data_IF_089514149994
#
_entry.id   IF_089514149994
#
_cell.length_a   1.000
_cell.length_b   1.000
_cell.length_c   1.000
_cell.angle_alpha   90.00
_cell.angle_beta   90.00
_cell.angle_gamma   90.00
#
_symmetry.space_group_name_H-M   'P 1'
#
loop_
_entity.id
_entity.type
_entity.pdbx_description
1 polymer ?
#
# COMPACT_ATOMS: atom_id res chain seq x y z
N UNK A 1 -10.32 14.28 0.13
CA UNK A 1 -10.34 14.16 -1.39
C UNK A 1 -10.42 12.88 -1.88
N UNK A 2 -11.44 12.30 -1.99
CA UNK A 2 -11.82 11.12 -3.12
C UNK A 2 -11.13 10.47 -4.56
N UNK A 3 -10.55 9.71 -4.21
CA UNK A 3 -9.81 8.68 -5.77
C UNK A 3 -10.52 7.38 -6.19
N UNK A 4 -11.37 7.91 -7.09
CA UNK A 4 -12.67 6.55 -7.45
C UNK A 4 -11.17 6.23 -8.82
N UNK A 5 -10.81 5.07 -8.51
CA UNK A 5 -10.11 4.08 -9.71
C UNK A 5 -11.01 3.66 -10.33
N UNK A 6 -11.11 3.68 -12.02
CA UNK A 6 -12.06 3.10 -12.33
C UNK A 6 -10.87 2.33 -13.43
N UNK A 7 -10.62 1.26 -13.13
CA UNK A 7 -9.89 -0.06 -14.23
C UNK A 7 -11.31 -0.42 -14.95
N UNK A 8 -10.59 -0.92 -16.38
CA UNK A 8 -12.01 -1.65 -17.33
C UNK A 8 -10.48 -2.70 -18.01
N UNK A 9 -10.55 -3.76 -17.43
CA UNK A 9 -9.67 -4.90 -18.58
C UNK A 9 -10.73 -5.94 -19.36
N UNK A 10 -11.06 -5.40 -20.48
CA UNK A 10 -12.36 -6.04 -21.55
C UNK A 10 -12.05 -7.70 -21.96
N UNK A 11 -11.12 -7.99 -21.34
CA UNK A 11 -10.63 -9.89 -21.48
C UNK A 11 -11.09 -10.64 -20.99
N UNK A 12 -11.31 -10.87 -19.47
CA UNK A 12 -11.57 -12.07 -18.99
C UNK A 12 -12.43 -11.98 -18.26
N UNK A 13 -13.05 -11.23 -17.40
CA UNK A 13 -14.31 -11.14 -16.61
C UNK A 13 -14.29 -11.74 -14.94
N UNK A 14 -13.30 -11.37 -14.31
CA UNK A 14 -12.70 -12.15 -13.12
C UNK A 14 -12.58 -10.48 -11.83
N UNK A 15 -13.30 -10.24 -11.90
CA UNK A 15 -13.42 -8.72 -11.10
C UNK A 15 -14.46 -8.42 -10.50
N UNK A 16 -15.58 -8.52 -9.69
CA UNK A 16 -16.85 -8.18 -9.60
C UNK A 16 -16.50 -7.40 -7.75
N UNK A 17 -15.90 -6.17 -7.88
CA UNK A 17 -16.41 -4.94 -6.51
C UNK A 17 -15.16 -4.29 -6.64
N UNK A 18 -15.41 -3.36 -5.23
CA UNK A 18 -14.82 -2.43 -5.07
C UNK A 18 -13.59 -2.52 -3.96
N UNK A 19 -12.81 -2.15 -3.82
CA UNK A 19 -11.48 -2.08 -3.64
C UNK A 19 -11.10 -0.92 -2.78
N UNK A 20 -10.81 -0.23 -1.37
CA UNK A 20 -10.24 0.73 -1.16
C UNK A 20 -8.81 0.47 -0.21
N UNK A 21 -7.95 1.24 -1.19
CA UNK A 21 -6.90 1.14 -1.05
C UNK A 21 -6.18 2.19 0.08
N UNK A 22 -6.66 2.77 0.23
CA UNK A 22 -6.60 4.46 1.70
C UNK A 22 -8.49 4.90 2.20
N UNK A 23 -8.45 5.13 2.83
CA UNK A 23 -9.79 6.09 3.20
C UNK A 23 -10.46 6.74 2.40
N UNK A 24 -9.16 6.82 1.57
CA UNK A 24 -10.09 8.28 0.29
C UNK A 24 -9.39 7.52 -0.93
N UNK A 25 -9.51 6.35 -1.21
CA UNK A 25 -8.83 6.13 -2.24
C UNK A 25 -9.68 4.89 -2.94
N UNK A 26 -10.20 4.27 -3.92
CA UNK A 26 -10.83 3.25 -3.72
C UNK A 26 -10.64 2.66 -5.39
N UNK A 27 -10.32 1.49 -5.77
CA UNK A 27 -10.49 0.99 -7.08
C UNK A 27 -11.82 -0.31 -7.63
N UNK A 28 -12.23 0.10 -8.78
CA UNK A 28 -13.63 -0.29 -9.35
C UNK A 28 -12.86 -0.83 -10.39
N UNK A 29 -13.59 -2.44 -10.83
CA UNK A 29 -13.32 -2.91 -11.72
C UNK A 29 -14.85 -2.88 -12.99
N UNK A 30 -14.98 -2.58 -13.75
CA UNK A 30 -16.02 -1.98 -14.48
C UNK A 30 -16.37 -3.42 -15.99
N UNK A 31 -15.08 -4.52 -15.84
CA UNK A 31 -15.25 -5.36 -16.85
C UNK A 31 -16.61 -5.87 -16.40
N UNK A 32 -16.99 -6.19 -17.73
CA UNK A 32 -18.20 -7.02 -18.05
C UNK A 32 -19.59 -6.26 -17.30
N UNK A 33 -19.42 -4.88 -17.28
CA UNK A 33 -20.58 -4.14 -16.85
C UNK A 33 -20.70 -3.14 -17.40
N UNK A 34 -19.47 -2.95 -18.39
CA UNK A 34 -19.98 -1.44 -19.62
C UNK A 34 -19.01 -2.28 -20.79
N UNK A 35 -19.57 -2.12 -21.85
CA UNK A 35 -18.78 -2.25 -23.79
C UNK A 35 -17.42 -1.42 -23.75
N UNK A 36 -17.72 -0.37 -23.39
CA UNK A 36 -16.56 0.28 -24.15
C UNK A 36 -15.84 1.63 -22.78
N UNK A 37 -15.16 1.98 -23.31
CA UNK A 37 -14.28 3.40 -22.53
C UNK A 37 -15.24 4.61 -22.10
N UNK A 38 -15.94 4.46 -23.32
CA UNK A 38 -17.26 5.68 -23.48
C UNK A 38 -18.38 5.13 -21.95
N UNK A 39 -19.15 4.40 -22.30
CA UNK A 39 -19.82 3.98 -21.26
C UNK A 39 -19.33 4.00 -19.90
N UNK A 40 -17.71 3.60 -19.51
CA UNK A 40 -16.47 3.70 -18.56
C UNK A 40 -16.65 5.12 -17.62
N UNK A 41 -16.28 5.89 -18.80
CA UNK A 41 -16.29 7.37 -18.59
C UNK A 41 -17.79 8.09 -18.10
N UNK A 42 -18.82 7.66 -18.86
CA UNK A 42 -20.55 8.06 -18.27
C UNK A 42 -20.67 7.41 -16.66
N UNK A 43 -20.16 6.23 -16.84
CA UNK A 43 -20.20 5.55 -15.08
C UNK A 43 -20.00 6.30 -14.18
N UNK A 44 -18.68 6.93 -14.96
CA UNK A 44 -17.29 7.62 -13.74
C UNK A 44 -18.24 8.54 -13.69
N UNK A 45 -18.87 9.59 -14.93
CA UNK A 45 -19.38 10.63 -14.24
C UNK A 45 -20.64 10.97 -13.35
N UNK A 46 -21.38 9.80 -13.27
CA UNK A 46 -22.65 9.56 -12.51
C UNK A 46 -21.99 9.67 -11.21
N UNK A 47 -20.89 9.09 -11.07
CA UNK A 47 -20.36 8.40 -9.57
C UNK A 47 -19.92 9.96 -8.71
N UNK A 48 -18.89 10.21 -9.96
CA UNK A 48 -18.79 12.13 -9.57
C UNK A 48 -19.45 12.62 -9.02
N UNK A 49 -20.78 12.96 -9.47
CA UNK A 49 -22.43 13.48 -9.35
C UNK A 49 -22.60 12.94 -7.85
N UNK A 50 -22.91 11.83 -7.88
CA UNK A 50 -23.63 11.05 -6.73
C UNK A 50 -22.81 11.74 -5.66
N UNK A 51 -21.53 11.24 -5.73
CA UNK A 51 -20.38 11.91 -4.47
C UNK A 51 -20.60 12.90 -3.39
N UNK A 52 -20.56 14.45 -5.22
CA UNK A 52 -20.82 15.46 -4.37
C UNK A 52 -22.19 16.27 -4.43
N UNK A 53 -23.25 15.08 -4.59
CA UNK A 53 -24.50 15.72 -4.45
C UNK A 53 -25.03 14.86 -2.61
N UNK A 54 -24.64 13.76 -2.66
CA UNK A 54 -24.97 13.38 -1.34
C UNK A 54 -23.56 13.40 0.03
N UNK A 55 -22.40 13.89 -0.15
CA UNK A 55 -21.52 14.24 0.35
C UNK A 55 -20.85 15.45 0.83
N UNK A 56 -21.05 16.36 -0.23
CA UNK A 56 -20.98 17.05 -0.69
C UNK A 56 -19.03 17.65 -0.78
N UNK A 57 -18.72 16.21 -1.15
CA UNK A 57 -17.09 15.91 -1.61
C UNK A 57 -16.97 16.18 -3.21
N UNK A 58 -15.65 16.58 -3.88
CA UNK A 58 -15.47 16.41 -5.23
C UNK A 58 -14.42 15.30 -4.85
N UNK A 59 -14.16 14.63 -5.78
CA UNK A 59 -13.65 13.26 -6.39
C UNK A 59 -12.83 13.83 -7.55
N UNK A 60 -11.81 13.14 -8.15
CA UNK A 60 -11.48 12.54 -9.55
C UNK A 60 -11.65 11.50 -9.54
N UNK A 61 -11.43 11.05 -11.24
CA UNK A 61 -11.27 9.71 -11.49
C UNK A 61 -10.73 9.34 -13.03
N UNK A 62 -9.67 8.31 -12.76
CA UNK A 62 -9.39 8.08 -13.92
C UNK A 62 -9.78 6.94 -14.78
N UNK A 63 -10.23 6.13 -15.54
CA UNK A 63 -10.71 5.03 -16.27
C UNK A 63 -9.70 4.69 -17.24
N UNK A 64 -8.95 3.48 -17.22
CA UNK A 64 -7.92 3.03 -18.41
C UNK A 64 -8.13 1.62 -17.74
N UNK A 65 -7.43 0.94 -19.06
CA UNK A 65 -7.43 -0.77 -19.03
C UNK A 65 -7.04 -1.58 -17.73
N UNK A 66 -6.36 -0.81 -16.84
CA UNK A 66 -5.49 -1.32 -15.54
C UNK A 66 -5.58 -0.21 -14.41
N UNK A 67 -4.58 -0.72 -13.08
CA UNK A 67 -5.05 -0.10 -12.13
C UNK A 67 -4.07 0.82 -11.89
N UNK A 68 -2.77 0.92 -12.80
CA UNK A 68 -1.69 1.61 -12.65
C UNK A 68 -2.31 2.82 -13.35
N UNK A 69 -2.18 2.43 -14.61
CA UNK A 69 -3.05 3.98 -15.18
C UNK A 69 -4.11 4.58 -15.12
N UNK A 70 -5.20 3.68 -14.27
CA UNK A 70 -6.27 4.51 -13.67
C UNK A 70 -5.49 5.60 -12.89
N UNK A 71 -5.18 4.95 -11.68
CA UNK A 71 -4.43 5.73 -10.84
C UNK A 71 -3.68 6.87 -11.43
N UNK A 72 -3.21 6.61 -12.36
CA UNK A 72 -1.82 8.19 -12.76
C UNK A 72 -3.38 8.68 -13.42
N UNK A 73 -3.96 8.29 -14.24
CA UNK A 73 -5.23 9.08 -14.57
C UNK A 73 -5.88 10.28 -13.89
N UNK A 74 -6.61 9.21 -12.65
CA UNK A 74 -7.04 9.80 -11.38
C UNK A 74 -6.17 11.21 -11.27
N UNK A 75 -4.93 11.32 -10.90
CA UNK A 75 -4.33 12.72 -10.55
C UNK A 75 -3.74 13.69 -11.45
N UNK A 76 -4.45 13.15 -12.99
CA UNK A 76 -4.03 14.08 -13.90
C UNK A 76 -4.18 15.23 -14.12
N UNK A 77 -5.66 15.07 -13.60
CA UNK A 77 -6.61 16.29 -13.65
C UNK A 77 -6.98 16.89 -12.31
N UNK A 78 -6.68 16.64 -11.34
CA UNK A 78 -7.27 17.07 -9.76
C UNK A 78 -7.66 18.70 -10.17
N UNK A 79 -7.72 19.45 -9.46
CA UNK A 79 -9.60 19.18 -8.78
C UNK A 79 -10.55 18.53 -9.73
N UNK A 80 -11.56 17.51 -9.56
CA UNK A 80 -12.99 17.45 -9.62
C UNK A 80 -12.54 16.92 -11.44
N UNK A 81 -11.21 16.51 -11.68
CA UNK A 81 -11.39 15.92 -13.09
C UNK A 81 -11.87 14.36 -13.42
N UNK A 82 -12.00 14.37 -14.90
CA UNK A 82 -11.77 12.87 -15.30
C UNK A 82 -11.17 12.80 -16.98
N UNK A 83 -10.39 11.75 -16.61
CA UNK A 83 -9.20 11.29 -17.66
C UNK A 83 -9.68 9.93 -17.94
N UNK A 84 -9.83 9.91 -19.00
CA UNK A 84 -9.66 8.50 -19.78
C UNK A 84 -8.48 8.04 -20.74
N UNK A 85 -7.89 7.18 -20.62
CA UNK A 85 -6.70 6.33 -21.09
C UNK A 85 -7.19 5.03 -22.05
N UNK A 86 -6.76 5.36 -23.26
CA UNK A 86 -7.26 3.82 -23.51
C UNK A 86 -6.28 2.76 -23.68
N UNK A 87 -5.64 1.70 -23.87
CA UNK A 87 -4.92 0.81 -24.05
C UNK A 87 -3.90 0.93 -25.55
N UNK A 88 -4.51 1.40 -26.19
CA UNK A 88 -3.76 2.44 -27.51
C UNK A 88 -2.86 3.90 -27.15
N UNK A 89 -3.77 4.68 -26.76
CA UNK A 89 -3.45 5.97 -26.11
C UNK A 89 -1.97 5.62 -25.01
N UNK A 90 -2.10 4.63 -24.32
CA UNK A 90 -1.29 4.37 -22.70
C UNK A 90 -0.02 4.66 -22.74
N UNK A 91 0.94 4.35 -23.44
CA UNK A 91 2.52 4.80 -23.92
C UNK A 91 2.33 5.87 -24.23
N UNK A 92 1.95 6.67 -25.11
CA UNK A 92 2.25 8.15 -25.76
C UNK A 92 1.63 9.27 -24.57
N UNK A 93 0.69 8.69 -23.80
CA UNK A 93 -0.15 9.52 -22.22
C UNK A 93 1.17 9.35 -21.29
N UNK A 94 1.75 7.93 -21.48
CA UNK A 94 2.68 8.23 -20.08
C UNK A 94 4.10 8.52 -20.82
N UNK A 95 4.65 8.90 -21.72
CA UNK A 95 5.65 9.22 -22.21
C UNK A 95 6.39 10.21 -21.64
N UNK A 96 5.55 11.25 -21.49
CA UNK A 96 6.10 12.93 -20.98
C UNK A 96 6.29 12.87 -19.95
N UNK A 97 5.58 11.80 -18.77
CA UNK A 97 5.52 11.74 -17.17
C UNK A 97 6.75 11.56 -16.55
N UNK A 98 7.22 12.78 -15.63
CA UNK A 98 8.30 12.07 -14.94
C UNK A 98 8.15 10.45 -14.22
N UNK A 99 9.18 9.92 -13.90
CA UNK A 99 9.23 8.41 -13.43
C UNK A 99 8.76 8.31 -12.01
N UNK A 100 8.55 9.71 -11.41
CA UNK A 100 7.64 9.30 -9.88
C UNK A 100 6.07 8.93 -9.93
N UNK A 101 5.45 9.32 -11.28
CA UNK A 101 4.20 9.26 -11.74
C UNK A 101 3.49 8.10 -11.14
N UNK A 102 4.91 6.83 -11.52
CA UNK A 102 4.43 5.32 -11.24
C UNK A 102 4.37 4.59 -10.02
N UNK A 103 3.35 4.33 -10.02
CA UNK A 103 2.55 4.32 -8.54
C UNK A 103 3.95 3.01 -8.12
N UNK A 104 4.31 3.04 -7.14
CA UNK A 104 5.42 2.24 -5.96
C UNK A 104 7.22 2.76 -6.53
N UNK A 105 6.75 4.12 -7.39
CA UNK A 105 8.17 4.64 -7.42
C UNK A 105 8.44 5.31 -5.94
N UNK A 106 9.01 4.86 -5.04
CA UNK A 106 9.39 6.17 -3.94
C UNK A 106 10.67 7.13 -4.17
N UNK A 107 11.16 7.94 -3.52
CA UNK A 107 12.08 8.71 -3.65
C UNK A 107 13.72 8.45 -3.82
N UNK A 108 14.12 7.04 -3.39
CA UNK A 108 15.33 6.28 -3.61
C UNK A 108 14.82 5.33 -4.98
N UNK A 109 13.85 4.78 -5.60
CA UNK A 109 13.68 4.09 -6.58
C UNK A 109 14.61 5.26 -7.59
N UNK A 110 13.47 6.46 -7.64
CA UNK A 110 13.68 8.20 -8.49
C UNK A 110 15.38 8.31 -8.69
N UNK A 111 15.80 8.37 -7.32
CA UNK A 111 17.40 8.48 -7.33
C UNK A 111 18.17 7.35 -8.18
N UNK A 112 18.13 6.36 -7.85
CA UNK A 112 18.45 5.16 -9.14
C UNK A 112 18.13 5.63 -10.21
N UNK A 113 16.80 5.71 -10.89
CA UNK A 113 16.63 5.96 -11.88
C UNK A 113 17.05 7.17 -12.41
N UNK A 114 17.38 8.10 -11.86
CA UNK A 114 17.63 9.43 -11.94
C UNK A 114 19.64 9.24 -12.60
N UNK A 115 20.28 8.57 -11.74
CA UNK A 115 21.85 8.12 -11.86
C UNK A 115 21.80 7.61 -13.01
N UNK A 116 20.51 6.63 -13.44
CA UNK A 116 20.94 6.07 -14.73
C UNK A 116 20.28 6.75 -16.31
N UNK A 117 20.08 8.40 -16.00
CA UNK A 117 19.63 8.94 -16.74
C UNK A 117 18.24 9.13 -17.39
N UNK A 118 17.52 8.17 -16.17
CA UNK A 118 16.22 8.18 -16.81
C UNK A 118 15.23 9.23 -16.28
N UNK A 119 14.56 10.10 -16.13
CA UNK A 119 13.80 11.18 -16.01
C UNK A 119 12.38 10.65 -16.00
N UNK A 120 12.29 10.33 -17.63
CA UNK A 120 10.87 10.40 -17.81
C UNK A 120 10.17 8.57 -17.80
N UNK A 121 8.92 8.39 -17.88
CA UNK A 121 8.28 7.49 -18.56
C UNK A 121 8.98 6.80 -19.93
N UNK A 122 8.69 7.25 -20.41
CA UNK A 122 9.11 7.61 -21.97
C UNK A 122 10.82 6.75 -22.16
N UNK A 123 11.59 7.46 -21.22
CA UNK A 123 13.12 6.91 -21.20
C UNK A 123 12.81 5.56 -20.31
N UNK A 124 12.40 5.68 -19.51
CA UNK A 124 12.41 4.17 -18.93
C UNK A 124 11.74 2.77 -19.57
N UNK A 125 10.77 3.03 -20.33
CA UNK A 125 10.17 2.36 -21.27
C UNK A 125 11.67 1.80 -22.86
N UNK A 126 12.00 2.89 -22.60
CA UNK A 126 13.61 2.85 -24.10
C UNK A 126 14.62 2.41 -23.27
N UNK A 127 14.83 1.72 -22.21
CA UNK A 127 15.88 1.58 -21.41
C UNK A 127 16.37 0.06 -21.65
N UNK A 128 17.42 -0.44 -21.38
CA UNK A 128 17.94 -1.84 -21.43
C UNK A 128 16.95 -2.16 -20.56
N UNK A 129 16.15 -3.66 -20.29
CA UNK A 129 15.46 -4.19 -19.56
C UNK A 129 16.46 -5.32 -18.40
N UNK A 130 17.33 -5.56 -19.04
CA UNK A 130 19.02 -6.29 -18.24
C UNK A 130 19.49 -5.11 -17.28
N UNK A 131 20.06 -3.93 -17.39
CA UNK A 131 20.05 -2.69 -16.99
C UNK A 131 19.70 -2.74 -15.62
N UNK A 132 18.21 -2.25 -16.10
CA UNK A 132 17.26 -2.23 -15.21
C UNK A 132 16.97 -3.09 -13.90
N UNK A 133 16.68 -4.33 -14.41
CA UNK A 133 16.83 -5.60 -13.70
C UNK A 133 18.17 -5.90 -12.42
N UNK A 134 19.59 -5.19 -13.13
CA UNK A 134 20.93 -5.12 -12.45
C UNK A 134 20.80 -4.31 -11.29
N UNK A 135 19.93 -3.01 -11.49
CA UNK A 135 19.91 -2.28 -10.43
C UNK A 135 19.53 -2.01 -9.46
N UNK A 136 18.14 -2.80 -9.82
CA UNK A 136 16.71 -2.65 -9.03
C UNK A 136 16.00 -4.24 -8.82
N UNK A 137 17.08 -5.04 -9.42
CA UNK A 137 16.30 -6.69 -9.75
C UNK A 137 14.66 -6.83 -9.96
N UNK A 138 14.02 -7.10 -9.42
CA UNK A 138 12.58 -7.84 -9.69
C UNK A 138 12.21 -6.67 -9.89
N UNK A 139 11.90 -5.68 -9.42
CA UNK A 139 11.33 -4.02 -9.75
C UNK A 139 11.51 -3.74 -10.64
N UNK A 140 13.21 -3.45 -11.48
CA UNK A 140 13.26 -2.90 -12.68
C UNK A 140 12.55 -3.46 -13.64
N UNK A 141 12.19 -5.29 -13.78
CA UNK A 141 11.24 -5.72 -14.47
C UNK A 141 9.96 -5.20 -14.68
N UNK A 142 9.57 -5.10 -13.22
CA UNK A 142 7.67 -4.15 -13.39
C UNK A 142 7.87 -2.70 -13.83
N UNK A 143 8.72 -2.15 -13.83
CA UNK A 143 8.42 -0.74 -13.93
C UNK A 143 9.40 -0.74 -15.32
N UNK A 144 9.94 -1.51 -16.07
CA UNK A 144 9.96 -1.64 -17.58
C UNK A 144 8.58 -1.63 -18.19
N UNK A 145 8.15 -2.73 -17.50
CA UNK A 145 6.56 -3.46 -18.33
C UNK A 145 5.10 -2.21 -17.67
N UNK A 146 5.70 -1.54 -16.77
CA UNK A 146 4.58 -0.53 -16.45
C UNK A 146 5.31 0.34 -17.26
N UNK A 147 6.74 0.73 -18.09
CA UNK A 147 6.99 2.11 -18.54
C UNK A 147 5.73 1.67 -19.52
N UNK A 148 5.78 0.52 -20.22
CA UNK A 148 5.15 0.01 -21.46
C UNK A 148 3.31 0.64 -21.38
N UNK A 149 3.06 0.67 -20.50
CA UNK A 149 1.62 0.64 -19.90
C UNK A 149 0.89 -0.93 -19.09
N UNK A 150 1.84 -1.78 -19.38
CA UNK A 150 1.43 -3.46 -18.46
C UNK A 150 1.29 -2.92 -17.10
N UNK A 151 0.06 -3.26 -16.55
CA UNK A 151 -0.19 -3.82 -15.19
C UNK A 151 -0.95 -4.94 -15.21
N UNK A 152 -0.46 -6.09 -14.83
CA UNK A 152 -1.28 -7.41 -14.60
C UNK A 152 -2.11 -7.43 -13.21
N UNK A 153 -2.34 -6.54 -12.57
CA UNK A 153 -2.66 -6.24 -11.08
C UNK A 153 -4.21 -6.63 -11.20
N UNK A 154 -4.47 -7.22 -10.25
CA UNK A 154 -5.99 -7.35 -10.17
C UNK A 154 -6.86 -6.75 -9.64
N UNK A 155 -7.82 -5.82 -9.26
CA UNK A 155 -8.54 -5.29 -8.22
C UNK A 155 -9.36 -6.73 -7.34
N UNK A 156 -8.43 -6.68 -6.40
CA UNK A 156 -8.76 -7.76 -5.60
C UNK A 156 -9.89 -7.63 -4.23
N UNK A 157 -11.17 -7.43 -4.34
CA UNK A 157 -12.27 -7.44 -3.22
C UNK A 157 -12.34 -7.76 -1.82
N UNK A 158 -11.33 -9.07 -2.02
CA UNK A 158 -11.33 -9.60 -0.44
C UNK A 158 -9.59 -9.71 -0.22
N UNK A 159 -9.36 -8.95 1.04
CA UNK A 159 -8.36 -9.02 1.51
C UNK A 159 -8.10 -9.67 2.70
N UNK A 160 -7.57 -11.44 3.04
CA UNK A 160 -7.28 -11.89 4.03
C UNK A 160 -6.24 -10.70 4.82
N UNK A 161 -6.47 -10.20 6.07
CA UNK A 161 -6.21 -9.87 7.33
C UNK A 161 -4.87 -10.45 7.41
N UNK A 162 -3.68 -10.66 6.93
CA UNK A 162 -2.35 -11.11 7.48
C UNK A 162 -1.33 -11.05 8.79
N UNK A 163 -1.78 -10.22 9.26
CA UNK A 163 -1.36 -9.53 10.26
C UNK A 163 -1.95 -7.93 11.12
N UNK A 164 -2.23 -8.40 12.57
CA UNK A 164 -2.66 -7.06 12.94
C UNK A 164 -1.74 -6.46 13.79
N UNK A 165 -1.28 -5.20 13.98
CA UNK A 165 0.18 -4.32 14.58
C UNK A 165 -0.41 -3.27 14.82
N UNK A 166 -0.05 -2.56 16.34
CA UNK A 166 -0.03 -0.76 16.66
C UNK A 166 1.66 -0.76 16.56
N UNK A 167 1.70 0.48 16.25
CA UNK A 167 3.62 1.51 16.64
C UNK A 167 2.56 2.61 16.77
N UNK A 168 3.80 3.31 18.47
CA UNK A 168 3.96 4.47 18.41
C UNK A 168 5.17 5.40 18.52
N UNK A 169 5.13 6.89 17.80
CA UNK A 169 6.46 7.14 17.75
C UNK A 169 6.06 8.25 18.86
N UNK A 170 7.09 8.22 20.10
CA UNK A 170 6.59 8.96 21.65
C UNK A 170 7.46 10.53 20.75
N UNK A 171 7.13 11.98 21.66
CA UNK A 171 7.48 12.52 21.16
C UNK A 171 8.63 12.99 21.37
N UNK A 172 9.42 12.56 22.42
CA UNK A 172 10.68 12.63 22.64
C UNK A 172 11.23 10.88 22.78
N UNK A 173 12.47 11.04 22.57
CA UNK A 173 13.34 10.06 22.32
C UNK A 173 13.69 9.30 23.82
N UNK A 174 13.09 8.09 24.03
CA UNK A 174 12.93 7.90 25.75
C UNK A 174 13.97 6.59 25.82
N UNK A 175 14.83 6.58 26.64
CA UNK A 175 15.60 6.05 27.35
C UNK A 175 15.44 4.93 28.05
N UNK A 176 14.72 5.28 29.20
CA UNK A 176 14.37 4.39 30.15
C UNK A 176 13.10 3.41 29.70
N UNK A 177 13.68 1.72 30.35
CA UNK A 177 12.88 0.93 29.80
C UNK A 177 11.42 1.22 30.43
N UNK A 178 10.91 1.39 31.57
CA UNK A 178 9.85 1.29 32.50
C UNK A 178 8.53 1.45 31.03
N UNK A 179 8.43 2.92 30.78
CA UNK A 179 7.64 3.52 29.88
C UNK A 179 7.41 3.13 28.43
N UNK A 180 8.47 2.33 28.56
CA UNK A 180 8.51 1.68 26.71
C UNK A 180 7.78 0.30 26.94
N UNK A 181 8.11 -0.42 28.43
CA UNK A 181 7.29 -1.29 28.84
C UNK A 181 5.87 -1.46 29.14
N UNK A 182 5.85 -0.05 29.47
CA UNK A 182 4.05 0.18 29.60
C UNK A 182 3.49 0.49 28.60
N UNK A 183 4.38 0.87 27.55
CA UNK A 183 3.49 1.26 25.76
C UNK A 183 3.50 -0.07 25.24
N UNK A 184 4.32 -0.71 25.80
CA UNK A 184 4.08 -2.37 25.08
C UNK A 184 3.19 -3.02 25.55
N UNK A 185 2.64 -3.02 26.57
CA UNK A 185 0.90 -3.41 27.54
C UNK A 185 -0.06 -3.10 26.57
N UNK A 186 -0.25 -1.57 26.54
CA UNK A 186 -1.06 -1.03 25.92
C UNK A 186 -1.37 -1.35 24.65
N UNK A 187 -0.36 -1.46 23.28
CA UNK A 187 0.09 -2.30 22.78
C UNK A 187 -0.68 -3.53 22.09
N UNK A 188 -0.50 -4.41 23.00
CA UNK A 188 -0.66 -5.75 23.41
C UNK A 188 -2.45 -5.88 23.52
N UNK A 189 -2.97 -4.95 24.57
CA UNK A 189 -4.04 -4.79 24.74
C UNK A 189 -4.98 -4.18 23.35
N UNK A 190 -4.81 -3.32 23.13
CA UNK A 190 -5.28 -2.95 21.47
C UNK A 190 -5.71 -4.19 20.29
N UNK A 191 -4.06 -4.63 20.15
CA UNK A 191 -4.57 -5.72 19.02
C UNK A 191 -4.87 -6.71 20.03
N UNK A 192 -5.16 -7.58 20.99
CA UNK A 192 -6.13 -8.79 21.65
C UNK A 192 -7.39 -7.79 21.41
N UNK A 193 -7.78 -7.10 21.43
CA UNK A 193 -9.06 -6.25 21.11
C UNK A 193 -9.56 -6.92 20.02
N UNK A 194 -8.54 -5.84 18.71
CA UNK A 194 -8.94 -6.70 17.59
C UNK A 194 -8.95 -8.09 16.74
N UNK A 195 -8.24 -8.94 17.76
CA UNK A 195 -7.88 -10.23 17.41
C UNK A 195 -9.21 -10.89 18.15
N UNK A 196 -9.87 -10.09 18.88
CA UNK A 196 -11.06 -11.04 19.51
C UNK A 196 -12.07 -10.99 18.66
N UNK A 197 -12.19 -9.41 18.24
CA UNK A 197 -13.15 -8.81 17.79
C UNK A 197 -13.25 -9.43 16.01
N UNK A 198 -12.36 -9.65 15.34
CA UNK A 198 -12.22 -9.90 14.44
C UNK A 198 -12.06 -11.87 14.32
N UNK A 199 -12.08 -12.47 15.13
CA UNK A 199 -12.11 -13.74 15.32
C UNK A 199 -10.92 -14.43 14.67
N UNK A 200 -9.38 -14.49 15.41
CA UNK A 200 -8.07 -14.84 14.76
C UNK A 200 -7.71 -14.52 16.26
N UNK A 201 -6.62 -16.24 15.79
CA UNK A 201 -5.35 -16.38 16.37
C UNK A 201 -4.39 -15.93 15.85
N UNK A 202 -2.94 -16.21 16.65
CA UNK A 202 -2.05 -15.94 15.99
C UNK A 202 -1.31 -16.80 16.26
N UNK A 203 0.53 -16.75 15.36
CA UNK A 203 1.37 -17.38 15.64
C UNK A 203 2.66 -17.14 15.42
N UNK A 204 3.12 -15.90 14.93
CA UNK A 204 4.24 -14.71 15.01
C UNK A 204 3.47 -13.86 15.66
N UNK A 205 4.79 -12.83 16.55
CA UNK A 205 4.79 -12.07 17.25
C UNK A 205 6.06 -11.20 16.68
N UNK A 206 5.90 -10.09 16.80
CA UNK A 206 7.06 -8.91 15.57
C UNK A 206 7.25 -7.72 16.63
N UNK A 207 8.09 -7.33 17.13
CA UNK A 207 8.85 -6.14 17.68
C UNK A 207 9.49 -5.41 16.48
N UNK A 208 8.91 -4.20 16.47
CA UNK A 208 9.55 -2.82 15.90
C UNK A 208 10.47 -1.81 16.28
N UNK A 209 11.57 -1.78 16.39
CA UNK A 209 11.82 -0.55 17.32
C UNK A 209 12.95 0.24 16.65
N UNK A 210 12.59 1.76 16.31
CA UNK A 210 13.43 2.76 16.49
C UNK A 210 14.21 3.58 17.26
N UNK A 211 15.08 3.84 16.73
CA UNK A 211 16.29 4.64 17.62
C UNK A 211 16.54 5.87 17.33
N UNK A 212 16.65 6.57 18.28
CA UNK A 212 17.50 8.39 17.54
C UNK A 212 18.16 8.10 16.50
N UNK A 213 18.15 8.80 15.32
CA UNK A 213 18.48 8.97 13.91
C UNK A 213 17.91 7.75 13.13
N UNK A 214 16.40 7.35 13.23
CA UNK A 214 15.78 6.50 12.65
C UNK A 214 16.00 5.24 12.34
N UNK A 215 17.05 4.42 12.68
CA UNK A 215 17.84 3.14 12.73
C UNK A 215 16.52 2.74 13.10
N UNK A 216 15.75 1.80 11.91
CA UNK A 216 14.89 0.69 12.60
C UNK A 216 15.06 -0.53 12.60
N UNK A 217 14.82 -1.37 13.62
CA UNK A 217 15.63 -2.98 13.44
C UNK A 217 13.82 -3.97 14.18
N UNK A 218 14.19 -4.74 14.13
CA UNK A 218 12.61 -5.55 14.14
C UNK A 218 13.17 -7.12 14.80
N UNK A 219 12.09 -7.55 15.24
CA UNK A 219 12.90 -8.59 15.64
C UNK A 219 11.35 -9.74 15.84
N UNK A 220 11.75 -10.61 15.57
CA UNK A 220 9.96 -11.59 15.75
C UNK A 220 10.32 -13.41 16.27
N UNK A 221 9.36 -13.62 16.92
CA UNK A 221 9.33 -15.17 17.32
C UNK A 221 7.91 -15.72 17.07
N UNK A 222 7.72 -16.84 16.11
CA UNK A 222 7.09 -18.32 15.91
C UNK A 222 6.71 -18.66 17.02
N UNK A 223 5.32 -18.56 17.85
CA UNK A 223 5.12 -20.18 18.93
C UNK A 223 5.01 -21.37 17.97
N UNK A 224 4.98 -22.48 18.67
CA UNK A 224 4.29 -23.70 18.09
C UNK A 224 2.86 -23.90 17.40
N UNK A 225 2.11 -23.29 18.95
CA UNK A 225 0.68 -23.29 18.68
C UNK A 225 0.35 -21.79 18.29
N UNK A 226 -1.10 -21.98 17.79
CA UNK A 226 -1.57 -20.74 17.38
C UNK A 226 -2.23 -20.69 18.37
N UNK A 227 -2.62 -19.11 18.81
CA UNK A 227 -3.03 -18.26 19.97
C UNK A 227 -3.65 -17.29 19.77
N UNK A 228 -5.03 -16.88 20.82
CA UNK A 228 -5.07 -15.27 21.02
C UNK A 228 -5.02 -14.61 22.48
N UNK A 229 -4.10 -15.46 23.36
CA UNK A 229 -3.70 -15.18 24.72
C UNK A 229 -2.94 -13.83 24.66
N UNK A 230 -3.56 -12.81 25.17
CA UNK A 230 -3.23 -11.63 25.63
C UNK A 230 -1.89 -11.69 26.58
N UNK A 231 -1.53 -12.60 27.67
CA UNK A 231 -0.59 -12.47 28.33
C UNK A 231 0.50 -13.72 27.54
N UNK A 232 0.14 -14.14 26.88
CA UNK A 232 1.28 -14.94 25.39
C UNK A 232 1.79 -13.10 24.87
N UNK A 233 1.01 -13.02 24.29
CA UNK A 233 1.25 -11.90 23.64
C UNK A 233 2.09 -10.55 24.27
N UNK A 234 1.99 -10.34 25.69
CA UNK A 234 2.11 -9.55 26.32
C UNK A 234 3.75 -9.79 26.82
N UNK A 235 3.58 -10.88 27.65
CA UNK A 235 5.36 -11.61 27.87
C UNK A 235 6.40 -11.87 26.96
N UNK A 236 5.79 -11.86 25.48
CA UNK A 236 6.71 -12.91 24.20
C UNK A 236 6.88 -11.14 23.69
N UNK A 237 6.00 -9.94 23.65
CA UNK A 237 6.57 -8.62 23.52
C UNK A 237 7.61 -7.92 24.06
N UNK A 238 7.16 -8.41 25.41
CA UNK A 238 8.06 -7.59 26.53
C UNK A 238 9.87 -7.86 26.54
N UNK A 239 9.70 -9.63 26.43
CA UNK A 239 10.98 -10.35 25.59
C UNK A 239 11.66 -10.07 24.28
N UNK A 240 11.24 -10.18 23.12
CA UNK A 240 11.63 -9.20 22.41
C UNK A 240 12.44 -7.84 22.35
N UNK A 241 11.12 -6.73 23.05
CA UNK A 241 11.57 -5.73 23.17
C UNK A 241 12.85 -5.59 24.00
N UNK A 242 12.92 -5.93 25.30
CA UNK A 242 14.42 -5.66 26.00
C UNK A 242 15.42 -6.14 25.75
N UNK A 243 15.54 -6.96 24.61
CA UNK A 243 17.11 -7.22 23.68
C UNK A 243 17.60 -6.00 23.14
N UNK A 244 16.43 -5.00 22.45
CA UNK A 244 16.69 -3.64 21.92
C UNK A 244 16.93 -2.75 23.45
N UNK A 245 16.56 -2.51 24.10
CA UNK A 245 16.17 -1.96 25.53
C UNK A 245 18.13 -2.11 26.18
N UNK A 246 18.63 -3.24 26.42
CA UNK A 246 19.62 -3.35 27.01
C UNK A 246 20.94 -2.64 25.73
N UNK A 247 20.37 -2.00 24.59
CA UNK A 247 21.54 -1.52 24.01
C UNK A 247 21.86 -0.01 24.55
N UNK A 248 20.73 0.77 25.37
CA UNK A 248 20.79 1.76 26.28
C UNK A 248 20.94 2.95 25.25
N UNK A 249 20.65 2.97 23.88
CA UNK A 249 20.30 3.92 23.05
C UNK A 249 19.02 4.69 22.92
N UNK A 250 18.10 5.84 23.00
CA UNK A 250 17.15 6.52 23.00
C UNK A 250 16.08 6.00 21.85
N UNK A 251 14.61 5.52 22.58
CA UNK A 251 14.02 4.70 21.77
C UNK A 251 12.91 5.97 21.13
N UNK A 252 12.61 6.09 20.07
CA UNK A 252 12.24 6.99 18.89
C UNK A 252 10.50 6.10 18.81
N UNK A 253 10.36 4.82 18.73
CA UNK A 253 9.27 4.65 18.32
C UNK A 253 9.51 3.10 18.68
N UNK A 254 8.22 2.57 19.28
CA UNK A 254 8.32 1.16 19.12
C UNK A 254 6.75 0.25 18.76
N UNK A 255 6.87 -0.87 18.43
CA UNK A 255 5.60 -1.31 17.44
C UNK A 255 5.58 -2.37 18.04
N UNK A 256 4.19 -3.35 18.37
CA UNK A 256 3.89 -4.86 18.22
C UNK A 256 3.31 -4.93 16.92
N UNK A 257 2.93 -6.49 16.61
CA UNK A 257 2.56 -7.01 15.56
C UNK A 257 2.55 -8.70 15.82
N UNK A 258 1.25 -9.06 15.27
CA UNK A 258 0.99 -10.41 15.02
C UNK A 258 1.31 -10.48 13.84
N UNK A 259 0.93 -11.83 13.46
CA UNK A 259 1.17 -12.46 11.86
C UNK A 259 1.01 -14.14 11.98
N UNK A 260 0.97 -14.84 11.12
CA UNK A 260 0.50 -16.29 10.62
C UNK A 260 -0.91 -16.23 11.49
N UNK A 261 -1.99 -15.23 10.94
CA UNK A 261 -3.60 -15.25 11.46
C UNK A 261 -3.75 -16.60 11.09
N UNK A 262 -4.96 -17.07 11.98
CA UNK A 262 -5.87 -18.06 11.20
C UNK A 262 -7.16 -17.78 12.06
N UNK A 263 -8.20 -17.88 11.48
CA UNK A 263 -9.73 -17.73 12.13
C UNK A 263 -9.69 -18.67 13.21
N UNK A 264 -10.62 -18.30 14.22
CA UNK A 264 -11.39 -19.27 15.29
C UNK A 264 -12.25 -20.13 15.39
#
# INVERSE_FOLDING_TARGET
MGVVTVGADPKEGRGRGVVSSASYEAYLDLSGRVEDLDQAANLARTIMQEVLDREDLSCSVGVAPNKMLAKIGSDFRKPYGLTVISEKGAKEFLSPLGVRKIPGVGPRTEEILLDLDIRTIGQLAAADPDRLARQLGILGKRLYERAQGIDPSEVVVNYETKSIGREVTFERDIKDAAPILQMMDGLAEEIHGELIECGFRFKTITVKVRYEHFDTFTRARSLSFSTNDLDILRNNGKRLVDQFLRKKKKVRLVGLRVSALSRV
#
